data_IF_451744094772
#
_entry.id   IF_451744094772
#
_cell.length_a   1.000
_cell.length_b   1.000
_cell.length_c   1.000
_cell.angle_alpha   90.00
_cell.angle_beta   90.00
_cell.angle_gamma   90.00
#
_symmetry.space_group_name_H-M   'P 1'
#
loop_
_entity.id
_entity.type
_entity.pdbx_description
1 polymer ?
#
# COMPACT_ATOMS: atom_id res chain seq x y z
N UNK A 1 16.35 0.83 -2.45
CA UNK A 1 15.81 -0.05 -2.47
C UNK A 1 14.24 0.64 -2.43
N UNK A 2 14.15 0.20 -4.31
CA UNK A 2 13.12 0.80 -4.75
C UNK A 2 11.66 -0.24 -5.00
N UNK A 3 10.98 0.08 -3.93
CA UNK A 3 10.01 -0.65 -4.02
C UNK A 3 8.80 -0.18 -4.91
N UNK A 4 8.62 -0.48 -6.25
CA UNK A 4 7.74 -0.26 -7.05
C UNK A 4 7.11 -1.30 -6.59
N UNK A 5 5.42 -0.97 -5.74
CA UNK A 5 4.48 -1.61 -5.76
C UNK A 5 3.52 -1.38 -6.86
N UNK A 6 3.85 -2.42 -7.97
CA UNK A 6 2.61 -2.48 -9.17
C UNK A 6 1.65 -3.08 -8.32
N UNK A 7 1.28 -2.43 -8.10
CA UNK A 7 -0.46 -2.98 -8.13
C UNK A 7 -1.12 -3.65 -9.14
N UNK A 8 -1.42 -4.57 -9.27
CA UNK A 8 -1.81 -5.87 -10.63
C UNK A 8 -3.36 -4.88 -10.45
N UNK A 9 -3.19 -3.93 -11.40
CA UNK A 9 -4.24 -3.47 -11.73
C UNK A 9 -4.81 -4.98 -12.81
N UNK A 10 -6.30 -5.07 -12.67
CA UNK A 10 -6.67 -6.48 -13.63
C UNK A 10 -6.59 -5.95 -14.73
N UNK A 11 -5.41 -6.37 -15.47
CA UNK A 11 -6.08 -6.69 -16.76
C UNK A 11 -6.56 -8.17 -17.17
N UNK A 12 -7.43 -8.52 -17.39
CA UNK A 12 -8.25 -9.39 -17.49
C UNK A 12 -7.26 -10.25 -18.27
N UNK A 13 -6.19 -11.11 -18.27
CA UNK A 13 -5.17 -11.69 -18.37
C UNK A 13 -3.51 -11.76 -18.01
N UNK A 14 -3.54 -10.99 -16.69
CA UNK A 14 -2.54 -11.13 -15.95
C UNK A 14 -1.15 -10.92 -16.38
N UNK A 15 0.36 -11.80 -15.98
CA UNK A 15 1.69 -11.12 -15.89
C UNK A 15 1.63 -11.56 -17.79
N UNK A 16 1.35 -12.04 -18.24
CA UNK A 16 1.46 -13.09 -19.59
C UNK A 16 0.68 -11.77 -20.56
N UNK A 17 -0.27 -11.79 -20.41
CA UNK A 17 -1.05 -10.62 -21.50
C UNK A 17 -0.29 -8.75 -21.25
N UNK A 18 -0.07 -9.11 -19.77
CA UNK A 18 0.73 -7.38 -20.00
C UNK A 18 2.33 -7.51 -20.42
N UNK A 19 3.08 -8.56 -20.04
CA UNK A 19 3.98 -8.50 -20.97
C UNK A 19 4.13 -8.35 -22.24
N UNK A 20 3.10 -8.87 -22.96
CA UNK A 20 3.22 -9.26 -23.82
C UNK A 20 2.31 -7.60 -24.69
N UNK A 21 1.50 -6.85 -24.03
CA UNK A 21 1.37 -5.42 -24.36
C UNK A 21 2.31 -4.32 -24.21
N UNK A 22 3.26 -4.87 -23.05
CA UNK A 22 4.00 -3.14 -22.62
C UNK A 22 5.79 -4.11 -22.64
N UNK A 23 5.66 -4.91 -23.09
CA UNK A 23 7.20 -5.77 -23.26
C UNK A 23 8.54 -4.88 -22.77
N UNK A 24 8.67 -3.41 -22.54
CA UNK A 24 9.64 -2.13 -22.25
C UNK A 24 9.54 -1.72 -20.86
N UNK A 25 8.37 -2.64 -19.97
CA UNK A 25 8.28 -2.33 -18.82
C UNK A 25 8.71 -3.55 -17.88
N UNK A 26 8.55 -5.13 -18.52
CA UNK A 26 9.08 -6.11 -17.90
C UNK A 26 10.88 -6.02 -17.90
N UNK A 27 10.93 -6.63 -16.82
CA UNK A 27 12.26 -6.28 -15.97
C UNK A 27 12.95 -7.02 -16.80
N UNK A 28 14.41 -6.97 -17.79
CA UNK A 28 15.14 -7.58 -18.25
C UNK A 28 15.28 -7.68 -20.00
N UNK A 29 13.81 -6.96 -20.36
CA UNK A 29 13.84 -6.00 -21.72
C UNK A 29 14.38 -4.91 -21.75
N UNK A 30 15.63 -4.52 -21.94
CA UNK A 30 16.17 -3.50 -22.18
C UNK A 30 15.58 -2.78 -23.77
N UNK A 31 15.03 -1.90 -23.78
CA UNK A 31 14.52 -1.01 -24.43
C UNK A 31 14.09 0.43 -23.79
N UNK A 32 14.89 1.54 -23.89
CA UNK A 32 15.26 3.31 -23.89
C UNK A 32 13.39 3.20 -23.17
N UNK A 33 13.09 2.99 -21.71
CA UNK A 33 11.62 3.50 -21.01
C UNK A 33 11.49 4.87 -21.31
N UNK A 34 10.41 5.58 -21.81
CA UNK A 34 10.28 6.88 -21.77
C UNK A 34 10.52 7.59 -20.18
N UNK A 35 11.21 8.31 -20.09
CA UNK A 35 11.41 8.98 -18.59
C UNK A 35 10.47 8.84 -18.28
N UNK A 36 9.64 8.18 -17.52
CA UNK A 36 8.63 8.66 -16.91
C UNK A 36 8.84 9.56 -15.98
N UNK A 37 8.15 11.07 -16.28
CA UNK A 37 8.09 11.88 -15.17
C UNK A 37 7.93 11.00 -13.65
N UNK A 38 8.60 10.04 -13.22
CA UNK A 38 8.89 10.24 -11.67
C UNK A 38 9.58 11.90 -11.55
N UNK A 39 8.40 12.30 -10.88
CA UNK A 39 8.72 14.24 -10.33
C UNK A 39 9.97 13.84 -9.31
N UNK A 40 11.02 14.01 -9.34
CA UNK A 40 11.66 14.09 -8.31
C UNK A 40 11.32 14.88 -7.52
N UNK A 41 11.12 14.13 -6.14
CA UNK A 41 10.06 14.00 -5.13
C UNK A 41 10.16 15.74 -4.83
N UNK A 42 9.24 16.64 -5.59
CA UNK A 42 8.79 18.02 -4.97
C UNK A 42 8.34 17.67 -3.29
N UNK A 43 8.95 18.03 -1.99
CA UNK A 43 8.36 18.19 -0.87
C UNK A 43 6.60 18.61 -1.34
N UNK A 44 5.94 17.25 -1.74
CA UNK A 44 4.56 16.77 -1.30
C UNK A 44 4.10 17.18 0.31
N UNK A 45 3.62 18.46 0.40
CA UNK A 45 3.43 19.03 1.38
C UNK A 45 2.68 17.19 1.50
N UNK A 46 2.93 16.49 2.94
CA UNK A 46 2.37 15.60 3.52
C UNK A 46 1.18 15.74 4.20
N UNK A 47 -0.23 15.82 3.59
CA UNK A 47 -1.08 16.79 3.94
C UNK A 47 -1.91 15.24 4.65
N UNK A 48 -1.90 13.88 4.50
CA UNK A 48 -2.47 12.76 5.11
C UNK A 48 -1.80 11.62 4.18
N UNK A 49 -2.99 10.60 4.52
CA UNK A 49 -2.24 9.20 3.95
C UNK A 49 -3.05 9.30 2.42
N UNK A 50 -1.77 8.52 1.22
CA UNK A 50 -2.54 8.44 -0.04
C UNK A 50 -3.61 7.72 -0.10
N UNK A 51 -4.63 7.89 -0.88
CA UNK A 51 -5.76 7.38 -1.40
C UNK A 51 -5.02 6.44 -2.67
N UNK A 52 -4.94 5.36 -2.41
CA UNK A 52 -4.84 4.36 -3.32
C UNK A 52 -6.02 3.81 -4.37
N UNK A 53 -7.23 3.73 -3.73
CA UNK A 53 -8.30 3.32 -4.07
C UNK A 53 -9.56 3.85 -3.26
N UNK A 54 -10.90 3.69 -3.60
CA UNK A 54 -12.09 4.74 -3.40
C UNK A 54 -12.16 4.64 -1.55
N UNK A 55 -12.16 3.36 -1.32
CA UNK A 55 -11.67 3.05 0.00
C UNK A 55 -10.61 2.60 0.68
N UNK A 56 -9.42 2.59 0.08
CA UNK A 56 -7.94 2.10 0.47
C UNK A 56 -7.47 3.27 0.64
N UNK A 57 -6.58 3.38 1.70
CA UNK A 57 -5.21 4.59 1.85
C UNK A 57 -4.23 4.03 2.76
N UNK A 58 -3.05 4.51 1.84
CA UNK A 58 -1.58 4.21 2.36
C UNK A 58 -1.33 5.30 3.29
N UNK A 59 -0.85 5.01 4.60
CA UNK A 59 -0.78 6.15 5.65
C UNK A 59 0.33 5.61 6.26
N UNK A 60 1.37 6.67 7.12
CA UNK A 60 2.40 6.61 8.34
C UNK A 60 1.44 6.41 9.76
N UNK A 61 2.07 5.98 10.59
CA UNK A 61 1.74 5.96 12.18
C UNK A 61 1.13 7.28 12.36
N UNK A 62 1.52 8.67 12.07
CA UNK A 62 0.94 9.76 12.03
C UNK A 62 -0.13 10.31 12.03
N UNK A 63 -0.03 9.33 10.45
CA UNK A 63 -2.00 9.91 10.09
C UNK A 63 -2.92 8.98 10.68
N UNK A 64 -2.52 7.24 10.92
CA UNK A 64 -2.91 6.88 11.76
C UNK A 64 -3.76 7.10 13.03
N UNK A 65 -2.59 8.17 13.85
CA UNK A 65 -2.88 8.81 15.21
C UNK A 65 -3.62 9.79 15.45
N UNK A 66 -3.70 10.77 14.08
CA UNK A 66 -4.64 12.02 13.87
C UNK A 66 -6.09 11.95 13.64
N UNK A 67 -6.53 11.44 14.73
CA UNK A 67 -8.12 11.51 14.73
C UNK A 67 -8.81 12.51 13.92
N UNK A 68 -8.72 13.48 13.73
CA UNK A 68 -9.39 14.43 12.41
C UNK A 68 -9.76 14.31 11.24
N UNK A 69 -8.14 13.73 10.75
CA UNK A 69 -7.99 13.29 9.87
C UNK A 69 -8.08 12.25 8.89
N UNK A 70 -8.15 11.02 9.99
CA UNK A 70 -9.55 9.80 10.16
C UNK A 70 -10.75 9.84 9.95
N UNK A 71 -10.97 10.67 10.44
CA UNK A 71 -12.34 11.32 10.31
C UNK A 71 -12.75 11.95 8.82
N UNK A 72 -11.96 12.75 9.04
CA UNK A 72 -12.26 13.39 7.42
C UNK A 72 -12.34 12.87 6.14
N UNK A 73 -11.47 11.90 6.47
CA UNK A 73 -11.46 11.09 5.30
C UNK A 73 -12.11 9.37 5.37
N UNK A 74 -13.04 9.51 6.43
CA UNK A 74 -13.92 8.42 6.68
C UNK A 74 -13.28 7.22 7.15
N UNK A 75 -12.37 7.15 7.66
CA UNK A 75 -11.26 5.97 7.49
C UNK A 75 -11.92 5.55 8.91
N UNK A 76 -12.46 4.04 9.21
CA UNK A 76 -12.71 3.55 10.46
C UNK A 76 -11.50 1.98 10.72
N UNK A 77 -11.61 1.94 9.80
CA UNK A 77 -10.36 0.79 9.44
C UNK A 77 -8.92 0.90 9.48
N UNK A 78 -8.36 0.13 10.30
CA UNK A 78 -6.86 -0.25 9.94
C UNK A 78 -6.59 -1.13 10.02
N UNK A 79 -5.69 -1.73 9.19
CA UNK A 79 -4.07 -2.33 8.91
C UNK A 79 -3.06 -1.97 9.01
N UNK A 80 -2.53 -2.65 10.22
CA UNK A 80 -0.97 -1.93 10.40
C UNK A 80 -0.12 -3.21 10.01
N UNK A 81 0.50 -3.15 9.75
CA UNK A 81 2.20 -3.65 9.27
C UNK A 81 3.39 -3.29 9.96
N UNK A 82 2.57 -3.28 11.23
CA UNK A 82 4.38 -2.91 12.25
C UNK A 82 4.65 -3.33 13.89
N UNK A 83 5.66 -3.84 13.77
CA UNK A 83 5.74 -4.38 15.58
C UNK A 83 4.98 -3.36 17.16
N UNK A 84 5.14 -2.05 16.12
CA UNK A 84 5.47 -1.21 17.40
C UNK A 84 4.30 0.12 17.17
N UNK A 85 3.89 0.49 16.06
CA UNK A 85 3.01 1.22 15.86
C UNK A 85 1.43 1.33 17.00
N UNK A 86 0.92 2.19 17.85
CA UNK A 86 0.34 1.93 18.81
C UNK A 86 -1.13 2.00 17.96
N UNK A 87 -2.38 1.20 18.82
CA UNK A 87 -3.54 1.17 18.41
C UNK A 87 -3.79 2.45 18.88
N UNK A 88 -4.45 3.23 17.91
CA UNK A 88 -5.33 4.27 18.05
C UNK A 88 -6.45 3.97 19.33
N UNK A 89 -6.62 4.64 20.48
CA UNK A 89 -8.01 4.25 21.08
C UNK A 89 -9.09 4.82 20.36
N UNK A 90 -9.71 5.96 19.38
CA UNK A 90 -10.63 5.66 18.90
C UNK A 90 -11.36 4.47 17.94
N UNK A 91 -9.87 3.45 17.31
CA UNK A 91 -10.50 2.76 16.45
C UNK A 91 -10.66 1.12 17.31
N UNK A 92 -12.17 0.38 17.16
CA UNK A 92 -12.54 -0.62 17.87
C UNK A 92 -11.45 -1.26 17.58
N UNK A 93 -11.46 -2.61 18.73
CA UNK A 93 -10.83 -3.88 18.43
C UNK A 93 -10.61 -4.81 17.62
N UNK A 94 -12.15 -4.83 16.90
CA UNK A 94 -13.39 -5.25 15.66
C UNK A 94 -12.42 -5.01 14.31
N UNK A 95 -11.88 -3.16 14.12
CA UNK A 95 -11.42 -2.81 13.30
C UNK A 95 -10.04 -2.37 12.76
N UNK A 96 -9.20 -2.78 13.93
CA UNK A 96 -8.19 -2.77 13.61
C UNK A 96 -7.14 -4.44 13.79
N UNK A 97 -6.18 -4.31 12.77
CA UNK A 97 -5.50 -5.70 12.13
C UNK A 97 -4.11 -5.33 12.45
N UNK A 98 -3.13 -5.70 13.50
CA UNK A 98 -1.78 -6.05 12.95
C UNK A 98 -1.47 -7.25 12.43
N UNK A 99 -0.65 -6.63 11.28
CA UNK A 99 0.26 -7.92 10.84
C UNK A 99 2.00 -7.52 11.30
N UNK A 100 2.06 -8.31 12.46
CA UNK A 100 3.56 -8.08 12.88
C UNK A 100 4.83 -8.63 12.00
N UNK A 101 5.12 -7.39 11.26
CA UNK A 101 6.01 -7.91 10.22
C UNK A 101 6.90 -6.59 10.38
N UNK A 102 8.66 -7.24 9.93
CA UNK A 102 9.75 -6.43 10.27
C UNK A 102 9.65 -5.92 8.53
N UNK A 103 10.39 -5.21 8.99
CA UNK A 103 10.85 -4.71 7.09
C UNK A 103 12.24 -4.98 6.99
N UNK A 104 12.18 -6.38 6.61
CA UNK A 104 13.19 -6.90 6.49
C UNK A 104 13.32 -8.14 5.81
N UNK A 105 14.50 -8.37 4.59
CA UNK A 105 14.58 -9.65 3.76
C UNK A 105 13.96 -11.60 4.09
N UNK A 106 14.22 -11.16 5.58
CA UNK A 106 13.82 -12.76 6.07
C UNK A 106 12.83 -12.67 6.64
N UNK A 107 11.70 -11.70 6.84
CA UNK A 107 10.36 -11.81 7.21
C UNK A 107 9.67 -12.34 6.22
N UNK A 108 8.36 -12.68 6.58
CA UNK A 108 7.46 -13.75 5.58
C UNK A 108 6.27 -12.89 5.29
N UNK A 109 5.85 -12.13 4.41
CA UNK A 109 4.82 -11.70 4.13
C UNK A 109 3.27 -12.56 4.07
N UNK A 110 3.76 -13.71 3.11
CA UNK A 110 2.94 -14.59 2.37
C UNK A 110 1.64 -14.52 3.57
N UNK A 111 2.26 -15.27 4.67
CA UNK A 111 0.86 -15.87 5.64
C UNK A 111 0.30 -15.28 6.17
N UNK A 112 0.46 -13.68 5.70
CA UNK A 112 -0.35 -12.63 6.32
C UNK A 112 -2.08 -12.04 5.43
N UNK A 113 -1.02 -12.65 4.35
CA UNK A 113 -2.25 -12.09 3.06
C UNK A 113 -3.73 -12.68 3.11
N UNK A 114 -3.61 -13.74 3.09
CA UNK A 114 -5.15 -14.52 3.21
C UNK A 114 -6.13 -13.49 4.25
N UNK A 115 -5.39 -13.16 5.63
CA UNK A 115 -5.83 -12.79 6.78
C UNK A 115 -5.84 -10.88 6.37
N UNK A 116 -5.07 -10.43 5.63
CA UNK A 116 -5.14 -8.93 5.04
C UNK A 116 -6.11 -8.92 4.12
N UNK A 117 -6.54 -9.66 3.27
CA UNK A 117 -7.38 -9.54 2.03
C UNK A 117 -8.50 -9.53 2.58
N UNK A 118 -9.25 -10.61 3.73
CA UNK A 118 -10.48 -10.58 4.43
C UNK A 118 -10.90 -9.27 5.06
N UNK A 119 -9.71 -9.17 5.82
CA UNK A 119 -9.90 -7.56 6.40
C UNK A 119 -10.41 -6.42 5.55
N UNK A 120 -9.82 -6.33 4.75
CA UNK A 120 -9.62 -5.24 3.49
C UNK A 120 -11.14 -5.16 2.68
N UNK A 121 -11.50 -6.42 2.59
CA UNK A 121 -13.13 -6.42 1.64
C UNK A 121 -14.05 -6.50 2.76
N UNK A 122 -13.99 -6.01 4.44
CA UNK A 122 -15.49 -5.73 4.80
C UNK A 122 -15.60 -4.43 4.77
#
# INVERSE_FOLDING_TARGET
>A
MNESIILPCLFSGGFAEFSRCFPGLCEGKSTLVPSCISQPCLPVANIGPTRILPNLYLGCQRDVLNKELMQQNGIGYVLNASNTCPKPDFIPESHFLRVPVNDSFCEKILPWLDKSVDFIGK
#
